data_IF_335234825323
#
_entry.id   IF_335234825323
#
_cell.length_a   1.000
_cell.length_b   1.000
_cell.length_c   1.000
_cell.angle_alpha   90.00
_cell.angle_beta   90.00
_cell.angle_gamma   90.00
#
_symmetry.space_group_name_H-M   'P 1'
#
loop_
_entity.id
_entity.type
_entity.pdbx_description
1 polymer ?
#
# COMPACT_ATOMS: atom_id res chain seq x y z
N UNK A 1 -15.93 -16.29 12.09
CA UNK A 1 -13.89 -16.45 11.96
C UNK A 1 -13.53 -18.14 11.91
N UNK A 2 -13.27 -18.59 11.23
CA UNK A 2 -12.61 -19.67 11.29
C UNK A 2 -11.13 -20.36 11.68
N UNK A 3 -11.11 -21.41 12.41
CA UNK A 3 -9.78 -21.20 13.26
C UNK A 3 -8.29 -21.04 12.27
N UNK A 4 -7.90 -20.04 11.90
CA UNK A 4 -6.88 -19.30 11.26
C UNK A 4 -6.20 -18.79 11.76
N UNK A 5 -5.66 -18.30 12.88
CA UNK A 5 -4.66 -17.21 13.88
C UNK A 5 -4.96 -18.27 15.46
N UNK A 6 -3.86 -18.11 16.09
CA UNK A 6 -3.43 -18.52 17.35
C UNK A 6 -4.55 -17.37 18.34
N UNK A 7 -4.45 -18.19 19.05
CA UNK A 7 -5.76 -17.37 20.53
C UNK A 7 -4.65 -16.16 20.72
N UNK A 8 -5.18 -15.25 20.95
CA UNK A 8 -4.83 -14.33 21.50
C UNK A 8 -4.54 -14.04 22.99
N UNK A 9 -3.43 -15.05 23.15
CA UNK A 9 -2.82 -14.87 24.68
C UNK A 9 -2.67 -13.35 25.61
N UNK A 10 -2.38 -12.22 24.25
CA UNK A 10 -1.89 -11.10 25.13
C UNK A 10 -2.61 -9.94 26.18
N UNK A 11 -2.54 -9.59 27.09
CA UNK A 11 -3.30 -8.98 27.73
C UNK A 11 -3.98 -7.42 27.12
N UNK A 12 -5.07 -7.40 27.27
CA UNK A 12 -5.55 -6.52 26.92
C UNK A 12 -4.45 -4.78 27.40
N UNK A 13 -4.76 -3.91 26.84
CA UNK A 13 -4.00 -2.50 26.69
C UNK A 13 -4.77 -1.69 28.40
N UNK A 14 -3.34 -1.55 29.09
CA UNK A 14 -3.53 -1.06 29.82
C UNK A 14 -2.46 0.22 29.77
N UNK A 15 -2.97 1.66 29.97
CA UNK A 15 -2.15 2.82 29.93
C UNK A 15 -1.03 2.44 31.16
N UNK A 16 0.12 3.02 30.02
CA UNK A 16 1.42 3.28 31.15
C UNK A 16 1.28 4.19 32.12
N UNK A 17 1.83 3.23 33.75
CA UNK A 17 1.64 3.94 35.01
C UNK A 17 2.88 4.47 35.21
N UNK A 18 3.84 5.49 35.89
CA UNK A 18 5.40 5.56 36.00
C UNK A 18 5.59 4.86 37.13
N UNK A 19 4.84 3.48 38.09
CA UNK A 19 5.52 2.36 39.08
C UNK A 19 6.05 1.36 37.84
N UNK A 20 7.36 1.35 37.76
CA UNK A 20 7.97 0.08 37.44
C UNK A 20 7.76 -1.30 38.86
N UNK A 21 6.34 -1.80 38.32
CA UNK A 21 6.62 -2.84 39.14
C UNK A 21 7.81 -4.34 38.19
N UNK A 22 8.85 -4.63 38.56
CA UNK A 22 9.17 -5.96 37.69
C UNK A 22 8.38 -6.86 37.51
N UNK A 23 7.62 -7.31 37.11
CA UNK A 23 6.71 -8.09 36.28
C UNK A 23 7.38 -9.50 36.25
N UNK A 24 7.78 -10.70 36.78
CA UNK A 24 8.41 -11.72 36.76
C UNK A 24 7.42 -12.08 35.98
N UNK A 25 7.56 -12.45 34.80
CA UNK A 25 6.90 -13.26 33.63
C UNK A 25 8.18 -13.88 32.48
N UNK A 26 7.44 -14.78 31.31
CA UNK A 26 8.01 -15.33 30.42
C UNK A 26 8.29 -13.90 29.76
N UNK A 27 9.86 -14.03 28.42
CA UNK A 27 9.98 -12.99 27.65
C UNK A 27 9.35 -12.33 26.70
N UNK A 28 8.11 -13.02 26.66
CA UNK A 28 6.84 -11.99 26.22
C UNK A 28 6.36 -10.82 27.05
N UNK A 29 6.04 -11.25 28.20
CA UNK A 29 4.97 -10.14 28.92
C UNK A 29 6.04 -9.30 29.54
N UNK A 30 7.78 -9.48 29.73
CA UNK A 30 9.03 -8.52 29.89
C UNK A 30 8.64 -7.59 28.69
N UNK A 31 8.76 -8.07 27.49
CA UNK A 31 8.81 -6.93 26.34
C UNK A 31 7.21 -6.67 26.01
N UNK A 32 6.30 -6.64 26.66
CA UNK A 32 4.88 -5.68 26.59
C UNK A 32 5.07 -5.05 27.67
N UNK A 33 5.38 -4.92 28.71
CA UNK A 33 6.01 -4.53 29.93
C UNK A 33 6.56 -3.08 29.91
N UNK A 34 7.81 -3.02 28.54
CA UNK A 34 8.90 -2.19 28.40
C UNK A 34 7.79 -0.78 27.74
N UNK A 35 8.54 0.36 28.23
CA UNK A 35 8.45 1.66 28.18
C UNK A 35 8.49 1.46 26.33
N UNK A 36 7.48 2.24 25.96
CA UNK A 36 7.95 2.40 24.69
C UNK A 36 9.61 2.90 23.85
N UNK A 37 10.21 4.12 24.44
CA UNK A 37 11.09 4.37 24.55
C UNK A 37 12.19 2.93 24.02
N UNK A 38 12.30 2.15 25.29
CA UNK A 38 13.06 0.86 25.26
C UNK A 38 12.95 0.34 24.42
N UNK A 39 11.36 -0.14 24.24
CA UNK A 39 10.76 -0.94 22.97
C UNK A 39 10.69 -0.74 21.70
N UNK A 40 10.86 0.46 21.63
CA UNK A 40 11.39 0.71 20.05
C UNK A 40 12.48 0.86 19.65
N UNK A 41 13.84 0.63 20.28
CA UNK A 41 15.55 0.24 20.27
C UNK A 41 15.68 -0.72 20.33
N UNK A 42 15.02 -1.64 20.84
CA UNK A 42 15.18 -3.11 20.82
C UNK A 42 14.38 -3.76 19.25
N UNK A 43 12.87 -3.07 18.79
CA UNK A 43 12.71 -3.48 17.68
C UNK A 43 13.48 -2.96 16.43
N UNK A 44 14.01 -1.69 16.34
CA UNK A 44 15.15 -1.39 16.17
C UNK A 44 16.23 -1.67 15.75
N UNK A 45 16.77 -2.58 16.36
CA UNK A 45 18.04 -3.75 16.58
C UNK A 45 17.79 -4.62 16.00
N UNK A 46 16.51 -5.06 15.98
CA UNK A 46 16.30 -6.66 15.39
C UNK A 46 15.34 -6.35 14.05
N UNK A 47 14.98 -4.84 13.62
CA UNK A 47 15.08 -4.84 12.43
C UNK A 47 15.95 -4.76 11.56
N UNK A 48 16.82 -4.14 12.44
CA UNK A 48 18.18 -3.95 11.25
C UNK A 48 18.88 -5.05 10.82
N UNK A 49 19.19 -6.20 12.15
CA UNK A 49 19.64 -7.58 11.98
C UNK A 49 18.80 -8.35 11.03
N UNK A 50 17.26 -8.39 10.18
CA UNK A 50 16.36 -8.79 9.79
C UNK A 50 16.89 -8.04 8.43
N UNK A 51 17.21 -6.82 8.09
CA UNK A 51 17.37 -6.31 7.18
C UNK A 51 18.90 -6.90 6.50
N UNK A 52 19.89 -7.31 7.55
CA UNK A 52 20.79 -7.61 6.92
C UNK A 52 20.97 -9.69 6.38
N UNK A 53 19.86 -9.70 6.56
CA UNK A 53 19.79 -11.23 6.19
C UNK A 53 18.62 -11.17 5.23
N UNK A 54 17.81 -10.17 4.95
CA UNK A 54 17.14 -10.44 3.65
C UNK A 54 18.15 -9.57 2.80
N UNK A 55 18.42 -8.36 2.72
CA UNK A 55 20.03 -7.97 2.10
C UNK A 55 20.83 -9.17 1.44
N UNK A 56 21.27 -9.93 2.32
CA UNK A 56 22.15 -11.26 1.63
C UNK A 56 21.19 -11.93 1.01
N UNK A 57 20.04 -12.87 1.41
CA UNK A 57 19.57 -13.56 0.77
C UNK A 57 18.88 -13.09 -1.01
N UNK A 58 18.76 -11.75 -0.65
CA UNK A 58 17.75 -11.11 -2.19
C UNK A 58 18.67 -10.96 -2.63
N UNK A 59 19.91 -10.47 -2.42
CA UNK A 59 20.70 -9.64 -3.21
C UNK A 59 22.13 -10.37 -3.44
N UNK A 60 23.12 -10.79 -2.24
CA UNK A 60 24.32 -11.03 -1.82
C UNK A 60 24.36 -12.17 -2.41
N UNK A 61 23.32 -13.51 -1.96
CA UNK A 61 23.56 -14.73 -2.20
C UNK A 61 23.29 -15.15 -3.89
N UNK A 62 22.49 -14.43 -4.39
CA UNK A 62 22.01 -14.18 -5.73
C UNK A 62 22.74 -13.29 -6.57
N UNK A 63 24.39 -13.46 -6.45
CA UNK A 63 25.42 -12.49 -7.46
C UNK A 63 24.71 -11.72 -8.04
N UNK A 64 23.78 -10.32 -7.14
CA UNK A 64 23.55 -9.57 -7.62
C UNK A 64 22.63 -9.40 -9.12
N UNK A 65 21.95 -10.96 -8.90
CA UNK A 65 21.31 -10.82 -10.52
C UNK A 65 19.81 -11.07 -10.10
N UNK A 66 18.97 -10.57 -11.01
CA UNK A 66 17.40 -9.59 -10.41
C UNK A 66 16.64 -11.03 -11.09
N UNK A 67 15.77 -11.52 -10.75
CA UNK A 67 14.93 -13.01 -11.54
C UNK A 67 13.53 -12.21 -11.42
N UNK A 68 13.38 -11.64 -10.46
CA UNK A 68 12.27 -10.96 -10.32
C UNK A 68 12.18 -9.39 -9.32
N UNK A 69 11.88 -8.49 -10.39
CA UNK A 69 11.99 -6.79 -10.23
C UNK A 69 10.80 -6.62 -9.21
N UNK A 70 9.96 -7.01 -9.34
CA UNK A 70 8.46 -5.88 -8.25
C UNK A 70 8.81 -6.10 -6.83
N UNK A 71 8.27 -4.79 -6.24
CA UNK A 71 8.06 -4.73 -5.07
C UNK A 71 7.34 -5.92 -4.11
N UNK A 72 6.36 -6.21 -4.62
CA UNK A 72 5.67 -7.36 -4.35
C UNK A 72 6.52 -8.60 -3.44
N UNK A 73 7.14 -9.25 -4.47
CA UNK A 73 8.25 -10.42 -4.26
C UNK A 73 9.40 -10.38 -4.85
N UNK A 74 10.13 -9.84 -5.63
CA UNK A 74 11.23 -9.11 -5.97
C UNK A 74 11.82 -8.44 -5.05
N UNK A 75 13.38 -8.34 -5.99
CA UNK A 75 14.39 -7.53 -5.63
C UNK A 75 14.11 -6.18 -5.35
N UNK A 76 13.24 -5.02 -5.66
CA UNK A 76 13.12 -3.66 -5.46
C UNK A 76 12.08 -3.99 -4.35
N UNK A 77 11.60 -5.02 -3.58
CA UNK A 77 11.13 -5.21 -2.23
C UNK A 77 12.05 -4.92 -1.22
N UNK A 78 13.40 -5.46 -1.40
CA UNK A 78 14.79 -5.24 -0.59
C UNK A 78 15.25 -3.57 -0.70
N UNK A 79 14.95 -3.32 -1.89
CA UNK A 79 15.32 -1.79 -2.64
C UNK A 79 14.71 -0.70 -1.40
N UNK A 80 13.23 -1.02 -1.20
CA UNK A 80 12.34 -0.57 -0.46
C UNK A 80 12.55 -0.58 0.81
N UNK A 81 13.08 -1.66 1.71
CA UNK A 81 13.54 -2.06 2.71
C UNK A 81 14.76 -1.00 3.27
N UNK A 82 15.89 -1.02 2.30
CA UNK A 82 17.01 -0.63 2.27
C UNK A 82 16.53 1.11 2.50
N UNK A 83 15.77 1.18 1.41
CA UNK A 83 15.21 2.97 1.41
C UNK A 83 14.65 3.63 3.00
N UNK A 84 13.50 2.69 3.11
CA UNK A 84 12.73 2.83 4.22
C UNK A 84 14.12 2.73 6.05
N UNK A 85 14.84 2.26 5.72
CA UNK A 85 16.41 1.68 6.71
C UNK A 85 16.86 3.10 6.56
N UNK A 86 17.34 3.68 5.63
CA UNK A 86 17.73 4.96 5.36
C UNK A 86 17.14 5.65 5.86
N UNK A 87 15.37 6.13 5.87
CA UNK A 87 14.86 6.96 6.20
C UNK A 87 14.75 7.28 7.59
N UNK A 88 14.73 6.37 8.30
CA UNK A 88 14.79 6.20 9.79
C UNK A 88 16.47 6.12 10.61
N UNK A 89 17.60 5.82 9.76
CA UNK A 89 18.72 5.71 10.41
C UNK A 89 19.76 6.77 9.89
N UNK A 90 19.34 7.38 8.53
CA UNK A 90 19.82 8.39 7.55
C UNK A 90 21.50 7.55 7.68
N UNK A 91 21.60 6.51 7.06
CA UNK A 91 22.93 5.06 6.90
C UNK A 91 22.97 5.13 5.36
N UNK A 92 23.95 6.03 4.62
CA UNK A 92 24.12 6.75 3.43
C UNK A 92 24.47 5.22 2.50
N UNK A 93 24.98 4.41 3.57
CA UNK A 93 25.32 3.18 2.30
C UNK A 93 24.00 2.34 1.94
N UNK A 94 22.80 2.36 2.65
CA UNK A 94 21.26 1.56 2.46
C UNK A 94 20.81 2.42 1.03
N UNK A 95 21.21 4.39 1.28
CA UNK A 95 20.79 4.54 0.33
C UNK A 95 21.36 4.17 -1.39
N UNK A 96 22.63 3.90 -1.11
CA UNK A 96 23.47 3.68 -1.66
C UNK A 96 22.96 2.28 -2.53
N UNK A 97 23.23 1.39 -2.10
CA UNK A 97 22.35 -0.18 -1.96
C UNK A 97 21.35 0.14 -2.61
N UNK A 98 20.17 0.65 -2.20
CA UNK A 98 19.06 0.87 -2.64
C UNK A 98 18.95 1.16 -4.23
N UNK A 99 19.86 2.34 -4.46
CA UNK A 99 20.54 2.75 -5.82
C UNK A 99 20.32 1.71 -6.62
N UNK A 100 21.48 1.07 -6.04
CA UNK A 100 21.92 0.04 -7.25
C UNK A 100 21.16 -1.17 -7.65
N UNK A 101 20.20 -2.22 -6.56
CA UNK A 101 19.08 -2.53 -6.60
C UNK A 101 18.12 -1.79 -7.58
N UNK A 102 17.68 -1.06 -7.36
CA UNK A 102 17.07 -0.10 -8.43
C UNK A 102 17.12 0.18 -9.50
N UNK A 103 18.54 0.24 -9.74
CA UNK A 103 19.29 -0.36 -11.35
C UNK A 103 19.34 -1.25 -11.43
N UNK A 104 19.74 -2.40 -11.39
CA UNK A 104 19.42 -3.73 -11.74
C UNK A 104 17.72 -4.00 -12.12
N UNK A 105 16.48 -3.55 -10.92
CA UNK A 105 15.37 -3.85 -11.76
C UNK A 105 14.78 -3.30 -12.31
N UNK A 106 15.71 -2.11 -12.74
CA UNK A 106 15.26 -1.08 -13.82
C UNK A 106 15.28 -1.76 -15.31
N UNK A 107 16.99 -2.75 -15.06
CA UNK A 107 17.03 -3.38 -16.56
C UNK A 107 16.31 -3.91 -16.65
N UNK A 108 15.92 -5.60 -15.30
CA UNK A 108 15.17 -6.56 -15.27
C UNK A 108 13.77 -6.02 -15.99
N UNK A 109 13.50 -4.61 -15.73
CA UNK A 109 11.70 -4.07 -15.64
C UNK A 109 11.57 -3.79 -17.23
N UNK A 110 12.29 -3.90 -18.26
CA UNK A 110 12.26 -2.92 -19.84
C UNK A 110 11.41 -3.57 -20.19
N UNK A 111 10.97 -4.90 -20.10
CA UNK A 111 10.36 -5.84 -21.38
C UNK A 111 8.92 -6.26 -19.96
N UNK A 112 8.76 -5.93 -18.99
CA UNK A 112 7.73 -5.82 -18.46
C UNK A 112 6.37 -5.21 -18.90
N UNK A 113 4.94 -5.97 -19.03
CA UNK A 113 3.54 -5.30 -19.16
C UNK A 113 3.32 -4.74 -18.01
N UNK A 114 3.62 -5.23 -16.35
CA UNK A 114 3.09 -4.93 -15.70
C UNK A 114 3.03 -3.17 -15.40
N UNK A 115 2.58 -2.92 -14.89
CA UNK A 115 2.33 -1.42 -14.90
C UNK A 115 1.90 -0.47 -13.25
N UNK A 116 2.35 -1.21 -12.27
CA UNK A 116 1.34 -0.90 -10.80
C UNK A 116 3.18 -0.63 -9.95
N UNK A 117 2.92 0.44 -8.62
CA UNK A 117 3.93 0.40 -7.87
C UNK A 117 4.41 -0.86 -7.34
N UNK A 118 3.23 -2.16 -6.98
CA UNK A 118 3.61 -3.43 -6.52
C UNK A 118 4.44 -4.81 -7.00
N UNK A 119 3.90 -4.46 -8.29
CA UNK A 119 3.99 -6.21 -9.56
C UNK A 119 4.43 -4.90 -10.93
N UNK A 120 4.61 -3.92 -10.98
CA UNK A 120 5.49 -3.13 -11.86
C UNK A 120 6.13 -2.05 -11.79
N UNK A 121 6.57 -1.61 -13.41
CA UNK A 121 7.72 -0.66 -14.03
C UNK A 121 7.30 0.58 -13.28
N UNK A 122 5.90 0.74 -13.07
CA UNK A 122 5.76 2.43 -11.80
C UNK A 122 6.59 2.33 -10.76
N UNK A 123 6.73 0.92 -9.91
CA UNK A 123 7.10 0.84 -8.58
C UNK A 123 8.62 1.01 -8.91
N UNK A 124 9.21 0.40 -10.38
CA UNK A 124 11.03 0.93 -9.89
C UNK A 124 11.09 2.08 -10.05
N UNK A 125 10.43 2.68 -10.55
CA UNK A 125 10.72 4.60 -11.66
C UNK A 125 10.54 5.11 -10.39
N UNK A 126 9.25 5.11 -9.81
CA UNK A 126 9.21 5.77 -8.97
C UNK A 126 9.73 5.42 -7.41
N UNK A 127 10.00 4.50 -7.21
CA UNK A 127 11.60 4.44 -5.93
C UNK A 127 12.56 5.25 -6.44
N UNK A 128 13.15 4.67 -7.98
CA UNK A 128 14.47 4.89 -8.43
C UNK A 128 14.53 6.94 -8.29
N UNK A 129 13.32 7.40 -8.84
CA UNK A 129 12.75 9.19 -8.75
C UNK A 129 13.37 9.37 -6.82
N UNK A 130 12.36 8.88 -5.89
CA UNK A 130 12.56 9.23 -4.99
C UNK A 130 13.79 8.86 -3.93
N UNK A 131 14.45 7.80 -4.52
CA UNK A 131 16.09 7.85 -3.84
C UNK A 131 16.84 8.98 -4.43
N UNK A 132 16.66 8.72 -5.98
CA UNK A 132 17.77 10.02 -6.84
C UNK A 132 17.51 10.92 -5.81
N UNK A 133 16.85 11.53 -5.39
CA UNK A 133 16.52 12.87 -5.07
C UNK A 133 16.71 12.62 -3.81
N UNK A 134 17.07 11.81 -2.70
CA UNK A 134 17.85 12.20 -1.64
C UNK A 134 19.08 11.95 -1.11
N UNK A 135 19.65 10.69 -2.46
CA UNK A 135 21.05 11.12 -3.18
C UNK A 135 21.43 12.45 -3.67
N UNK A 136 20.41 13.23 -3.93
CA UNK A 136 21.06 15.01 -4.76
C UNK A 136 21.54 14.61 -6.16
N UNK A 137 21.00 13.52 -6.76
CA UNK A 137 21.33 13.22 -7.94
C UNK A 137 19.87 13.83 -8.86
N UNK A 138 20.32 14.86 -9.94
CA UNK A 138 18.81 15.17 -10.19
C UNK A 138 19.16 14.64 -11.70
N UNK A 139 19.91 13.71 -12.48
CA UNK A 139 20.38 13.68 -13.36
C UNK A 139 19.30 12.34 -13.68
N UNK A 140 19.88 11.46 -12.31
CA UNK A 140 19.13 10.16 -12.19
C UNK A 140 17.39 10.42 -12.14
N UNK A 141 17.39 11.50 -11.06
CA UNK A 141 15.98 11.64 -10.43
C UNK A 141 15.08 11.94 -12.47
N UNK A 142 15.50 12.80 -13.16
CA UNK A 142 14.76 13.28 -14.63
C UNK A 142 15.15 12.03 -15.12
N UNK A 143 16.12 10.60 -15.29
CA UNK A 143 15.88 9.50 -15.56
C UNK A 143 14.72 8.83 -15.41
N UNK A 144 14.39 8.53 -14.31
CA UNK A 144 13.32 7.76 -13.56
C UNK A 144 12.36 8.30 -13.78
N UNK A 145 11.85 9.53 -13.90
CA UNK A 145 10.53 10.26 -13.98
C UNK A 145 10.25 10.30 -15.89
N UNK A 146 11.47 10.29 -16.28
CA UNK A 146 11.32 10.20 -17.92
C UNK A 146 10.60 8.94 -18.44
N UNK A 147 11.26 8.04 -17.70
CA UNK A 147 11.07 6.59 -17.59
C UNK A 147 9.50 6.04 -16.96
N UNK A 148 8.91 6.89 -15.92
CA UNK A 148 7.89 6.60 -16.01
C UNK A 148 6.79 7.29 -16.23
N UNK A 149 7.22 8.04 -17.06
CA UNK A 149 6.23 8.87 -18.54
C UNK A 149 6.08 8.21 -19.06
N UNK A 150 6.81 7.16 -19.60
CA UNK A 150 7.19 6.14 -20.97
C UNK A 150 5.35 4.88 -20.59
N UNK A 151 5.09 4.64 -19.21
CA UNK A 151 4.71 4.05 -19.13
C UNK A 151 3.22 3.91 -19.68
N UNK A 152 2.99 3.12 -20.80
CA UNK A 152 1.08 2.81 -21.00
C UNK A 152 0.57 2.02 -20.55
N UNK A 153 -0.64 2.22 -20.12
CA UNK A 153 -1.90 1.54 -19.59
C UNK A 153 -2.28 1.22 -20.71
N UNK A 154 -2.71 0.39 -21.05
CA UNK A 154 -3.15 -0.45 -21.56
C UNK A 154 -4.98 -0.37 -21.75
N UNK A 155 -5.44 -0.57 -22.57
CA UNK A 155 -7.35 -0.39 -21.95
C UNK A 155 -8.00 -1.47 -21.62
N UNK A 156 -7.58 -2.89 -21.46
CA UNK A 156 -7.80 -4.10 -21.01
C UNK A 156 -7.36 -4.10 -19.58
N UNK A 157 -6.69 -3.31 -18.85
CA UNK A 157 -6.05 -3.51 -17.86
C UNK A 157 -7.29 -3.65 -16.33
N UNK A 158 -6.56 -4.45 -15.82
CA UNK A 158 -7.72 -4.42 -14.65
C UNK A 158 -7.66 -2.61 -13.65
N UNK A 159 -8.72 -2.86 -12.50
CA UNK A 159 -8.55 -1.39 -12.13
C UNK A 159 -7.68 -1.53 -10.68
N UNK A 160 -7.70 -2.86 -9.93
CA UNK A 160 -7.38 -2.96 -8.40
C UNK A 160 -5.93 -2.50 -8.42
N UNK A 161 -5.19 -2.82 -7.15
CA UNK A 161 -4.09 -1.98 -6.82
C UNK A 161 -2.71 -2.59 -7.13
N UNK A 162 -2.68 -4.51 -7.47
CA UNK A 162 -1.46 -5.00 -7.53
C UNK A 162 -0.93 -5.17 -9.19
N UNK A 163 -2.38 -4.86 -9.99
CA UNK A 163 -2.20 -5.24 -11.26
C UNK A 163 -2.83 -4.16 -12.38
N UNK A 164 -3.34 -3.00 -11.42
CA UNK A 164 -4.62 -2.64 -12.46
C UNK A 164 -4.04 -1.22 -12.13
N UNK A 165 -5.09 0.15 -12.40
CA UNK A 165 -5.01 1.32 -12.50
C UNK A 165 -4.78 1.70 -11.60
N UNK A 166 -5.63 1.37 -10.42
CA UNK A 166 -5.52 1.74 -9.10
C UNK A 166 -4.07 1.95 -8.82
N UNK A 167 -3.27 0.64 -9.31
CA UNK A 167 -2.00 0.91 -8.54
C UNK A 167 -0.80 1.32 -9.13
N UNK A 168 -1.16 1.87 -10.28
CA UNK A 168 -0.38 3.03 -11.06
C UNK A 168 -0.80 4.33 -10.44
N UNK A 169 -1.79 4.55 -9.96
CA UNK A 169 -2.37 6.01 -9.57
C UNK A 169 -1.08 5.88 -8.72
N UNK A 170 -1.83 4.68 -7.47
CA UNK A 170 -1.27 4.94 -6.16
C UNK A 170 0.62 5.42 -6.50
N UNK A 171 1.28 4.61 -7.22
CA UNK A 171 2.66 5.28 -7.64
C UNK A 171 2.43 6.76 -8.32
N UNK A 172 1.47 7.52 -8.44
CA UNK A 172 1.32 8.95 -8.71
C UNK A 172 1.48 9.54 -7.61
N UNK A 173 0.74 9.30 -6.32
CA UNK A 173 0.49 9.65 -5.33
C UNK A 173 2.02 9.56 -4.91
N UNK A 174 2.29 8.59 -5.14
CA UNK A 174 3.56 8.54 -3.89
C UNK A 174 4.93 9.37 -4.85
N UNK A 175 5.07 9.86 -6.09
CA UNK A 175 5.68 10.55 -6.68
C UNK A 175 5.16 11.93 -6.14
N UNK A 176 4.62 12.60 -6.41
CA UNK A 176 3.94 13.80 -6.01
C UNK A 176 3.98 13.94 -4.18
N UNK A 177 3.59 13.22 -3.64
CA UNK A 177 3.85 13.06 -2.17
C UNK A 177 5.36 13.46 -1.83
N UNK A 178 6.29 12.79 -2.46
CA UNK A 178 7.71 12.13 -2.00
C UNK A 178 8.96 13.91 -2.61
N UNK A 179 8.46 14.28 -3.87
CA UNK A 179 9.13 14.54 -4.99
C UNK A 179 8.35 16.36 -4.93
N UNK A 180 7.08 16.80 -4.70
CA UNK A 180 6.49 17.62 -4.72
C UNK A 180 5.50 17.63 -5.24
N UNK A 181 3.87 18.24 -5.07
CA UNK A 181 2.81 18.54 -5.31
C UNK A 181 2.77 18.79 -7.17
N UNK A 182 2.57 18.35 -8.41
CA UNK A 182 2.28 18.28 -9.67
C UNK A 182 3.42 18.01 -10.25
N UNK A 183 4.40 16.84 -9.39
CA UNK A 183 5.43 16.07 -10.19
C UNK A 183 4.98 15.01 -11.41
N UNK A 184 3.89 14.42 -11.27
CA UNK A 184 3.01 13.97 -12.43
C UNK A 184 1.52 15.17 -11.94
N UNK A 185 1.57 15.45 -13.06
CA UNK A 185 0.20 16.28 -13.31
C UNK A 185 -0.79 16.13 -13.13
N UNK A 186 -2.12 16.76 -12.65
CA UNK A 186 -3.28 16.42 -12.15
C UNK A 186 -4.08 15.70 -14.00
N UNK A 187 -4.05 16.46 -14.80
CA UNK A 187 -4.30 15.92 -15.95
C UNK A 187 -4.25 14.36 -16.37
N UNK A 188 -2.84 14.24 -15.94
CA UNK A 188 -2.09 12.33 -16.23
C UNK A 188 -3.22 11.38 -15.08
N UNK A 189 -3.21 12.36 -14.10
CA UNK A 189 -4.12 10.95 -13.06
C UNK A 189 -5.50 11.07 -13.25
N UNK A 190 -6.20 12.23 -14.08
CA UNK A 190 -7.38 12.54 -14.27
C UNK A 190 -7.90 11.45 -15.26
N UNK A 191 -7.37 11.16 -16.53
CA UNK A 191 -7.83 10.42 -17.52
C UNK A 191 -7.76 8.92 -16.69
N UNK A 192 -6.79 8.58 -15.56
CA UNK A 192 -6.84 7.47 -15.13
C UNK A 192 -8.10 7.06 -14.10
N UNK A 193 -8.75 8.24 -13.39
CA UNK A 193 -9.51 8.18 -12.77
C UNK A 193 -10.82 7.67 -13.41
N UNK A 194 -11.07 8.84 -14.58
CA UNK A 194 -12.21 9.30 -15.01
C UNK A 194 -12.47 7.53 -16.14
N UNK A 195 -11.40 6.52 -16.20
CA UNK A 195 -11.47 4.94 -17.02
C UNK A 195 -11.91 4.05 -15.49
N UNK A 196 -11.91 4.58 -14.45
CA UNK A 196 -11.68 4.14 -13.55
C UNK A 196 -13.34 3.66 -13.10
N UNK A 197 -13.76 4.91 -12.33
CA UNK A 197 -15.08 5.60 -12.34
C UNK A 197 -15.87 5.40 -13.20
N UNK A 198 -15.56 5.13 -14.56
CA UNK A 198 -16.64 4.70 -16.06
C UNK A 198 -16.84 3.16 -15.57
N UNK A 199 -15.87 2.48 -15.69
CA UNK A 199 -15.75 1.18 -15.02
C UNK A 199 -16.25 0.87 -14.05
N UNK A 200 -16.10 1.24 -12.91
CA UNK A 200 -16.73 1.41 -11.62
C UNK A 200 -17.92 1.11 -12.05
N UNK A 201 -19.06 2.12 -12.30
CA UNK A 201 -19.78 2.53 -12.70
C UNK A 201 -20.82 1.44 -13.88
N UNK A 202 -20.17 0.99 -14.35
CA UNK A 202 -20.68 0.28 -15.63
C UNK A 202 -20.65 -1.01 -15.19
N UNK A 203 -20.21 -1.54 -14.45
CA UNK A 203 -20.54 -2.68 -13.83
C UNK A 203 -21.28 -3.10 -12.57
N UNK A 204 -21.30 -1.72 -11.83
CA UNK A 204 -21.80 -1.37 -10.81
C UNK A 204 -23.93 -1.79 -11.21
N UNK A 205 -23.93 -1.09 -12.30
CA UNK A 205 -25.19 -1.35 -13.22
C UNK A 205 -25.76 -2.50 -13.34
N UNK A 206 -25.14 -3.86 -13.39
CA UNK A 206 -25.04 -4.90 -13.71
C UNK A 206 -25.20 -5.15 -12.00
N UNK A 207 -25.44 -5.23 -11.21
CA UNK A 207 -25.62 -5.61 -9.66
C UNK A 207 -25.77 -5.05 -8.57
N UNK A 208 -27.20 -4.63 -8.38
CA UNK A 208 -28.19 -3.38 -7.65
C UNK A 208 -27.79 -3.23 -6.47
N UNK A 209 -26.68 -2.64 -5.54
CA UNK A 209 -26.07 -2.55 -4.20
C UNK A 209 -24.98 -1.23 -3.95
N UNK A 210 -23.76 -1.68 -4.67
CA UNK A 210 -23.04 -0.70 -4.65
C UNK A 210 -22.50 0.40 -6.13
N UNK A 211 -22.61 1.59 -5.75
CA UNK A 211 -22.46 2.59 -6.69
C UNK A 211 -21.00 2.39 -7.71
N UNK A 212 -19.82 1.62 -7.31
CA UNK A 212 -19.20 1.26 -8.33
C UNK A 212 -18.75 -0.23 -7.47
N UNK A 213 -18.84 -0.61 -8.90
CA UNK A 213 -17.99 -2.60 -8.37
C UNK A 213 -17.11 -2.61 -9.68
N UNK A 214 -16.15 -3.72 -9.23
CA UNK A 214 -15.01 -3.61 -10.13
C UNK A 214 -15.01 -5.22 -10.31
N UNK A 215 -13.94 -6.23 -11.15
CA UNK A 215 -13.48 -7.29 -10.84
C UNK A 215 -12.55 -7.84 -11.50
N UNK A 216 -12.00 -8.67 -10.81
CA UNK A 216 -10.35 -9.49 -11.31
C UNK A 216 -10.38 -10.73 -11.26
N UNK A 217 -9.91 -11.31 -12.72
CA UNK A 217 -10.05 -12.94 -12.94
C UNK A 217 -11.62 -13.45 -12.56
N UNK A 218 -12.25 -12.41 -13.07
CA UNK A 218 -13.73 -13.16 -13.24
C UNK A 218 -14.59 -12.71 -11.62
N UNK A 219 -14.02 -12.23 -10.40
CA UNK A 219 -14.18 -12.66 -8.90
C UNK A 219 -14.64 -10.59 -8.63
N UNK A 220 -15.24 -9.95 -8.14
CA UNK A 220 -15.98 -9.52 -7.27
C UNK A 220 -15.20 -9.07 -6.06
N UNK A 221 -13.72 -8.74 -5.63
CA UNK A 221 -13.21 -8.56 -5.00
C UNK A 221 -13.69 -7.19 -3.68
N UNK A 222 -13.36 -7.66 -2.56
CA UNK A 222 -13.09 -6.57 -1.37
C UNK A 222 -12.19 -6.34 -0.57
N UNK A 223 -11.49 -6.79 -0.60
CA UNK A 223 -9.93 -6.44 -0.04
C UNK A 223 -9.25 -5.61 -0.95
N UNK A 224 -8.34 -5.03 0.49
CA UNK A 224 -7.23 -4.38 -0.67
C UNK A 224 -6.10 -4.54 -1.70
N UNK A 225 -5.94 -5.73 -1.60
CA UNK A 225 -5.31 -6.01 -2.75
C UNK A 225 -5.71 -6.10 -4.19
N UNK A 226 -7.13 -7.06 -4.34
CA UNK A 226 -7.69 -6.90 -5.88
C UNK A 226 -9.06 -6.64 -5.66
N UNK A 227 -9.50 -5.55 -4.77
CA UNK A 227 -10.72 -5.60 -4.41
C UNK A 227 -11.20 -4.02 -4.48
N UNK A 228 -12.45 -3.67 -4.00
CA UNK A 228 -12.85 -2.37 -3.48
C UNK A 228 -12.28 -1.56 -3.06
N UNK A 229 -11.47 -2.55 -1.89
CA UNK A 229 -11.02 -1.19 -0.39
C UNK A 229 -10.05 -0.77 -0.92
N UNK A 230 -9.10 -1.45 -2.17
CA UNK A 230 -7.58 -1.00 -2.47
C UNK A 230 -7.93 0.36 -3.14
N UNK A 231 -9.04 0.02 -4.14
CA UNK A 231 -9.38 1.25 -5.56
C UNK A 231 -9.81 2.31 -4.96
N UNK A 232 -10.83 2.10 -4.07
CA UNK A 232 -11.38 3.85 -3.09
C UNK A 232 -10.39 3.60 -2.30
N UNK A 233 -9.37 3.33 -1.53
CA UNK A 233 -8.28 4.07 -0.58
C UNK A 233 -7.63 5.03 -1.57
N UNK A 234 -7.58 4.68 -2.81
CA UNK A 234 -6.27 5.14 -4.09
C UNK A 234 -7.38 6.91 -4.10
N UNK A 235 -8.49 6.38 -4.55
CA UNK A 235 -9.54 7.62 -5.30
C UNK A 235 -9.86 8.65 -4.26
N UNK A 236 -9.74 8.49 -3.00
CA UNK A 236 -9.47 8.97 -1.95
C UNK A 236 -8.38 10.13 -1.72
N UNK A 237 -7.37 9.72 -2.71
CA UNK A 237 -6.03 10.63 -2.56
C UNK A 237 -6.54 11.35 -3.81
N UNK A 238 -7.47 11.40 -5.11
CA UNK A 238 -7.68 11.96 -6.16
C UNK A 238 -8.35 12.73 -6.15
N UNK A 239 -8.47 14.06 -7.07
CA UNK A 239 -8.77 14.93 -7.45
C UNK A 239 -10.35 14.27 -7.79
N UNK A 240 -11.39 14.62 -7.12
CA UNK A 240 -12.73 14.08 -7.45
C UNK A 240 -13.75 14.92 -7.68
N UNK A 241 -14.66 14.47 -8.57
CA UNK A 241 -16.08 15.10 -8.97
C UNK A 241 -17.00 15.17 -7.89
N UNK A 242 -18.02 15.85 -7.53
CA UNK A 242 -18.75 15.89 -6.26
C UNK A 242 -19.43 14.52 -6.48
N UNK A 243 -20.11 14.09 -7.27
CA UNK A 243 -21.26 12.86 -7.84
C UNK A 243 -19.75 11.44 -7.62
N UNK A 244 -18.33 11.60 -7.87
CA UNK A 244 -17.45 10.47 -7.90
C UNK A 244 -17.58 10.56 -6.41
N UNK A 245 -16.96 11.80 -5.85
CA UNK A 245 -17.13 11.65 -3.94
C UNK A 245 -18.34 10.77 -3.59
N UNK A 246 -19.48 11.14 -3.77
CA UNK A 246 -20.89 10.24 -3.20
C UNK A 246 -20.70 9.32 -3.70
N UNK A 247 -20.55 8.33 -5.02
CA UNK A 247 -19.93 7.41 -5.36
C UNK A 247 -18.89 6.71 -4.30
N UNK A 248 -17.79 7.24 -4.41
CA UNK A 248 -16.78 6.68 -3.26
C UNK A 248 -17.33 6.15 -1.84
N UNK A 249 -18.11 7.58 -1.06
CA UNK A 249 -18.94 7.21 0.03
C UNK A 249 -19.79 5.96 0.25
N UNK A 250 -20.59 5.92 -1.71
CA UNK A 250 -21.70 5.10 -1.46
C UNK A 250 -21.26 3.69 -1.49
N UNK A 251 -19.92 3.58 -2.38
CA UNK A 251 -19.35 2.28 -2.16
C UNK A 251 -18.97 1.61 -0.84
N UNK A 252 -18.52 2.54 -0.08
CA UNK A 252 -17.72 2.33 1.52
C UNK A 252 -18.82 2.35 2.66
N UNK A 253 -20.02 2.64 2.27
CA UNK A 253 -21.05 2.33 3.00
C UNK A 253 -21.85 1.01 2.72
N UNK A 254 -21.63 0.52 1.53
CA UNK A 254 -22.59 -0.15 1.00
C UNK A 254 -21.28 -1.93 1.53
N UNK A 255 -19.99 -1.50 1.46
CA UNK A 255 -18.92 -2.43 2.31
C UNK A 255 -19.33 -2.43 3.89
N UNK A 256 -19.52 -1.80 4.64
CA UNK A 256 -19.80 -1.73 5.95
C UNK A 256 -21.22 -2.04 6.50
N UNK A 257 -22.33 -1.90 4.98
CA UNK A 257 -23.59 -2.33 5.66
C UNK A 257 -23.62 -3.98 5.61
N UNK A 258 -22.71 -4.56 4.73
CA UNK A 258 -22.53 -6.18 4.23
C UNK A 258 -21.40 -6.77 4.91
N UNK A 259 -20.93 -6.35 5.90
CA UNK A 259 -19.86 -7.04 6.62
C UNK A 259 -20.49 -8.68 6.80
N UNK A 260 -19.76 -9.14 7.62
CA UNK A 260 -20.23 -10.44 8.46
C UNK A 260 -20.81 -10.33 10.21
N UNK A 261 -21.53 -10.97 10.50
CA UNK A 261 -21.61 -10.75 11.83
C UNK A 261 -20.30 -10.67 12.36
N UNK A 262 -19.12 -11.22 12.39
CA UNK A 262 -18.31 -11.26 13.11
C UNK A 262 -17.91 -9.66 13.13
N UNK A 263 -17.81 -8.34 12.22
CA UNK A 263 -17.55 -7.82 12.39
C UNK A 263 -16.38 -8.15 10.57
N UNK A 264 -15.92 -9.11 10.60
CA UNK A 264 -14.98 -9.03 9.12
C UNK A 264 -15.28 -8.98 7.45
N UNK A 265 -15.02 -9.34 6.86
CA UNK A 265 -15.53 -9.01 5.56
C UNK A 265 -15.62 -10.00 4.56
N UNK A 266 -16.52 -10.04 3.90
CA UNK A 266 -16.16 -11.33 2.56
C UNK A 266 -14.92 -10.87 1.68
N UNK A 267 -14.51 -11.89 0.86
CA UNK A 267 -13.31 -11.75 0.15
C UNK A 267 -13.74 -11.15 -1.36
N UNK A 268 -14.87 -11.54 -1.86
CA UNK A 268 -15.77 -11.68 -2.80
C UNK A 268 -17.33 -11.08 -2.68
N UNK A 269 -17.96 -10.57 -3.62
CA UNK A 269 -19.19 -10.65 -3.66
C UNK A 269 -19.86 -12.19 -3.55
N UNK A 270 -19.38 -13.16 -4.36
CA UNK A 270 -19.44 -14.50 -4.42
C UNK A 270 -19.19 -15.40 -2.58
N UNK A 271 -18.45 -15.13 -2.50
CA UNK A 271 -17.83 -15.16 -1.10
C UNK A 271 -18.45 -14.71 0.21
N UNK A 272 -19.48 -14.94 0.15
CA UNK A 272 -20.49 -13.99 1.11
C UNK A 272 -20.90 -15.29 2.29
N UNK A 273 -19.87 -16.48 2.37
CA UNK A 273 -20.87 -17.33 3.70
C UNK A 273 -19.86 -17.52 4.05
N UNK A 274 -18.17 -17.51 3.96
CA UNK A 274 -17.00 -18.32 3.97
C UNK A 274 -16.42 -17.18 4.76
N UNK A 275 -16.45 -16.68 6.70
CA UNK A 275 -15.88 -16.20 7.51
C UNK A 275 -14.29 -16.53 7.74
N UNK A 276 -13.78 -15.99 6.93
CA UNK A 276 -12.36 -17.03 7.69
C UNK A 276 -10.82 -16.14 6.46
N UNK A 277 -11.29 -15.42 6.46
CA UNK A 277 -9.74 -14.01 5.79
C UNK A 277 -9.66 -13.04 6.48
N UNK A 278 -8.65 -13.01 7.39
CA UNK A 278 -8.41 -11.64 8.21
C UNK A 278 -6.92 -11.22 7.85
N UNK A 279 -6.78 -10.73 6.34
CA UNK A 279 -5.58 -10.37 5.82
C UNK A 279 -5.50 -8.89 5.42
N UNK A 280 -4.48 -8.44 5.15
CA UNK A 280 -4.37 -7.36 4.04
C UNK A 280 -5.28 -7.15 3.24
N UNK A 281 -4.81 -8.26 2.00
CA UNK A 281 -5.03 -8.49 0.86
C UNK A 281 -6.91 -9.01 1.15
N UNK A 282 -7.40 -9.68 1.78
CA UNK A 282 -8.90 -10.36 2.15
C UNK A 282 -9.03 -9.97 3.22
N UNK A 283 -10.47 -9.40 3.62
CA UNK A 283 -10.90 -9.37 5.10
C UNK A 283 -10.65 -8.01 5.82
N UNK A 284 -11.13 -7.70 7.31
CA UNK A 284 -10.80 -6.43 7.86
C UNK A 284 -9.35 -5.94 7.86
N UNK A 285 -8.51 -6.54 7.79
CA UNK A 285 -7.60 -5.77 7.59
C UNK A 285 -7.25 -4.74 6.82
N UNK A 286 -7.34 -4.95 5.49
CA UNK A 286 -6.93 -3.77 4.42
C UNK A 286 -8.14 -3.10 4.59
N UNK A 287 -9.86 -3.32 4.84
CA UNK A 287 -10.76 -2.71 4.31
C UNK A 287 -10.38 -1.48 6.21
N UNK A 288 -10.14 -1.95 7.19
CA UNK A 288 -9.96 -1.01 8.12
C UNK A 288 -9.09 -0.08 7.97
N UNK A 289 -7.98 -0.38 6.94
CA UNK A 289 -7.27 0.94 6.73
C UNK A 289 -7.42 1.73 5.56
N UNK A 290 -8.36 1.21 4.86
CA UNK A 290 -9.06 2.03 4.13
C UNK A 290 -10.54 3.26 4.88
N UNK A 291 -11.17 2.37 5.92
CA UNK A 291 -11.94 3.21 6.76
C UNK A 291 -11.59 4.01 7.56
N UNK A 292 -10.20 3.98 8.22
CA UNK A 292 -9.59 5.29 8.69
C UNK A 292 -8.80 6.02 7.77
N UNK A 293 -8.54 6.02 6.65
CA UNK A 293 -8.49 7.10 5.66
C UNK A 293 -9.75 8.02 5.49
N UNK A 294 -11.06 6.99 5.18
CA UNK A 294 -12.08 7.93 4.99
C UNK A 294 -12.79 8.73 6.11
N UNK A 295 -12.20 8.09 7.50
CA UNK A 295 -12.73 9.14 8.57
C UNK A 295 -11.82 9.94 8.89
N UNK A 296 -10.17 9.88 8.75
CA UNK A 296 -9.62 11.28 8.18
C UNK A 296 -9.69 12.35 7.52
N UNK A 297 -10.54 11.75 6.39
CA UNK A 297 -11.05 12.97 5.44
C UNK A 297 -12.34 13.33 5.82
N UNK A 298 -13.15 13.05 5.53
CA UNK A 298 -14.34 13.10 6.87
C UNK A 298 -14.63 14.42 7.95
N UNK A 299 -13.46 13.65 9.05
CA UNK A 299 -12.97 14.85 9.73
C UNK A 299 -12.43 16.03 9.61
N UNK A 300 -11.63 16.15 8.59
CA UNK A 300 -10.96 16.88 8.08
C UNK A 300 -11.92 17.69 7.49
N UNK A 301 -12.87 17.57 6.58
CA UNK A 301 -14.03 18.57 6.08
C UNK A 301 -14.47 18.97 7.03
N UNK A 302 -15.24 18.36 8.30
CA UNK A 302 -15.81 18.76 9.43
C UNK A 302 -15.18 20.03 9.87
N UNK A 303 -13.93 19.57 10.26
CA UNK A 303 -12.58 20.86 10.24
C UNK A 303 -12.46 21.81 9.93
N UNK A 304 -12.45 21.96 8.70
CA UNK A 304 -12.76 23.06 7.34
C UNK A 304 -13.53 23.72 7.57
N UNK A 305 -14.86 23.13 7.59
CA UNK A 305 -16.22 23.83 8.07
C UNK A 305 -16.77 24.68 9.26
N UNK A 306 -15.73 24.19 9.90
CA UNK A 306 -15.95 25.14 11.48
C UNK A 306 -15.12 26.32 11.66
N UNK A 307 -14.26 26.35 10.65
CA UNK A 307 -12.78 27.77 10.79
C UNK A 307 -13.75 28.43 9.63
N UNK A 308 -14.93 28.56 9.45
CA UNK A 308 -15.50 29.95 8.83
C UNK A 308 -16.23 30.44 8.86
#
# INVERSE_FOLDING_TARGET
MADRFFPNVLPDFVSETTEQKEEVGDTLMKLLSMPYSSLSQHFKRAALDLKETVTLDTWGLTGQKVSDFTLYCGTLGTAFLLFKSYQLANNTNDLSLCLAIVDACNSASFSSRDVTFLCGRAGVCALGAVAAKHAGNQELLDYYLSQFKEIKLSSNLPDELLYGRAGFLWACVFLNKHLGEGTIPSTTTRAVVDEVIKNGRQLAKKGGGSPLMFEFYGEKYWGAAHGLAGIMHVLMDMELEPDEIMDVKGTLKYMIRNRFPSGNYPASEQDRKRDVLVHWCHGAPGIALTLVKAAELEAAVDAAEVVF
#
